data_IF_276512517506
#
_entry.id   IF_276512517506
#
_cell.length_a   1.000
_cell.length_b   1.000
_cell.length_c   1.000
_cell.angle_alpha   90.00
_cell.angle_beta   90.00
_cell.angle_gamma   90.00
#
_symmetry.space_group_name_H-M   'P 1'
#
loop_
_entity.id
_entity.type
_entity.pdbx_description
1 polymer ?
#
# COMPACT_ATOMS: atom_id res chain seq x y z
N UNK A 1 -21.33 -36.65 44.76
CA UNK A 1 -20.57 -36.47 45.80
C UNK A 1 -19.15 -36.85 45.28
N UNK A 2 -18.24 -36.37 46.09
CA UNK A 2 -16.72 -35.73 45.41
C UNK A 2 -16.58 -34.66 44.80
N UNK A 3 -16.37 -33.11 45.23
CA UNK A 3 -15.48 -32.81 46.04
C UNK A 3 -13.80 -32.51 45.08
N UNK A 4 -13.29 -31.57 44.56
CA UNK A 4 -11.88 -31.14 44.84
C UNK A 4 -11.92 -29.91 43.82
N UNK A 5 -11.74 -28.49 44.49
CA UNK A 5 -10.80 -28.35 44.97
C UNK A 5 -9.97 -27.51 44.06
N UNK A 6 -9.95 -26.44 43.38
CA UNK A 6 -8.98 -24.91 43.77
C UNK A 6 -7.55 -25.32 43.66
N UNK A 7 -7.19 -24.81 42.79
CA UNK A 7 -5.43 -24.18 42.83
C UNK A 7 -5.72 -22.50 42.14
N UNK A 8 -5.81 -21.80 42.66
CA UNK A 8 -5.53 -20.52 42.00
C UNK A 8 -3.79 -20.89 42.02
N UNK A 9 -2.96 -20.31 40.93
CA UNK A 9 -1.87 -19.23 40.72
C UNK A 9 -1.75 -18.07 39.80
N UNK A 10 -1.79 -17.00 40.16
CA UNK A 10 -2.00 -15.81 40.27
C UNK A 10 -0.15 -15.36 39.58
N UNK A 11 0.52 -15.30 38.35
CA UNK A 11 1.44 -14.78 37.88
C UNK A 11 1.76 -13.67 37.66
N UNK A 12 1.99 -12.54 38.56
CA UNK A 12 2.35 -10.92 37.63
C UNK A 12 3.68 -11.40 37.69
N UNK A 13 3.99 -10.48 36.12
CA UNK A 13 5.06 -10.57 35.99
C UNK A 13 5.60 -8.90 35.06
N UNK A 14 6.22 -7.90 35.54
CA UNK A 14 6.77 -6.84 35.27
C UNK A 14 6.58 -6.12 34.40
N UNK A 15 6.09 -4.87 33.62
CA UNK A 15 6.36 -4.50 32.86
C UNK A 15 7.59 -3.48 32.93
N UNK A 16 8.55 -4.12 31.66
CA UNK A 16 9.58 -3.38 31.55
C UNK A 16 9.45 -1.91 30.55
N UNK A 17 9.37 -0.75 30.85
CA UNK A 17 9.06 0.53 29.97
C UNK A 17 10.38 1.07 29.63
N UNK A 18 10.75 0.69 28.27
CA UNK A 18 12.15 1.49 27.62
C UNK A 18 11.80 2.13 27.08
N UNK A 19 12.13 4.05 26.98
CA UNK A 19 11.84 5.01 26.66
C UNK A 19 13.42 5.06 25.66
N UNK A 20 13.00 5.14 24.94
CA UNK A 20 14.08 5.61 24.16
C UNK A 20 13.90 6.78 23.65
N UNK A 21 15.01 7.64 24.05
CA UNK A 21 15.30 9.38 23.68
C UNK A 21 15.31 9.66 22.12
N UNK A 22 14.61 10.82 21.74
CA UNK A 22 14.59 11.36 20.90
C UNK A 22 16.37 11.74 21.18
N UNK A 23 16.97 11.95 20.18
CA UNK A 23 18.21 12.74 19.71
C UNK A 23 17.83 13.87 18.20
N UNK A 24 17.39 14.93 18.51
CA UNK A 24 17.53 15.25 17.48
C UNK A 24 18.74 16.41 17.22
N UNK A 25 19.66 16.45 16.29
CA UNK A 25 20.64 16.82 16.05
C UNK A 25 20.44 17.81 14.63
N UNK A 26 20.42 19.20 14.91
CA UNK A 26 20.44 20.58 14.28
C UNK A 26 21.56 20.43 14.22
N UNK A 27 22.18 20.53 12.84
CA UNK A 27 23.56 21.23 12.53
C UNK A 27 23.93 21.78 10.84
N UNK A 28 24.15 22.79 11.31
CA UNK A 28 23.99 24.01 9.90
C UNK A 28 25.10 23.59 9.67
N UNK A 29 25.57 23.99 8.09
CA UNK A 29 26.96 24.79 7.52
C UNK A 29 25.93 25.07 5.95
N UNK A 30 25.68 26.14 6.00
CA UNK A 30 25.96 26.95 4.34
C UNK A 30 27.26 27.55 4.39
N UNK A 31 27.68 26.49 3.24
CA UNK A 31 28.80 27.30 2.18
C UNK A 31 28.15 28.03 0.99
N UNK A 32 28.77 29.17 1.32
CA UNK A 32 28.44 29.51 -0.15
C UNK A 32 29.96 29.54 -0.89
N UNK A 33 29.62 29.06 -2.64
CA UNK A 33 30.76 28.99 -3.39
C UNK A 33 30.17 29.90 -4.00
N UNK A 34 30.70 31.42 -4.30
CA UNK A 34 30.88 31.89 -5.48
C UNK A 34 31.44 31.06 -7.01
N UNK A 35 31.04 31.69 -7.80
CA UNK A 35 31.53 31.28 -9.17
C UNK A 35 30.47 32.04 -10.48
N UNK A 36 31.25 32.72 -10.67
CA UNK A 36 30.78 33.60 -11.76
C UNK A 36 31.22 32.60 -12.85
N UNK A 37 30.23 32.57 -14.13
CA UNK A 37 29.92 32.79 -15.61
C UNK A 37 29.34 33.13 -16.11
N UNK A 38 29.83 34.06 -17.05
CA UNK A 38 29.70 35.07 -18.23
C UNK A 38 29.14 33.98 -19.47
N UNK A 39 27.74 34.61 -19.74
CA UNK A 39 27.69 34.25 -21.41
C UNK A 39 25.71 34.51 -20.87
N UNK A 40 25.44 34.85 -22.03
CA UNK A 40 24.58 35.73 -22.40
C UNK A 40 22.91 36.01 -22.32
N UNK A 41 22.90 37.25 -21.63
CA UNK A 41 21.42 37.78 -21.55
C UNK A 41 20.64 37.77 -22.56
N UNK A 42 19.51 36.51 -22.04
CA UNK A 42 18.34 36.55 -22.94
C UNK A 42 17.23 37.76 -22.95
N UNK A 43 17.63 38.83 -22.61
CA UNK A 43 17.11 40.27 -22.09
C UNK A 43 17.16 41.28 -23.00
N UNK A 44 16.91 40.74 -24.37
CA UNK A 44 17.10 41.65 -25.10
C UNK A 44 15.67 41.68 -26.42
N UNK A 45 14.79 41.07 -25.89
CA UNK A 45 13.54 40.97 -27.28
C UNK A 45 12.06 41.50 -26.69
N UNK A 46 11.90 42.01 -25.81
CA UNK A 46 10.57 42.44 -25.67
C UNK A 46 10.14 43.61 -25.20
N UNK A 47 10.56 44.70 -26.19
CA UNK A 47 10.03 46.03 -26.21
C UNK A 47 9.15 46.10 -27.23
N UNK A 48 8.19 45.61 -27.58
CA UNK A 48 6.83 46.00 -28.57
C UNK A 48 5.43 45.48 -28.58
N UNK A 49 4.47 46.71 -28.08
CA UNK A 49 3.05 46.69 -28.31
C UNK A 49 2.44 46.07 -26.95
N UNK A 50 1.89 46.46 -25.94
CA UNK A 50 0.61 47.40 -25.98
C UNK A 50 -0.59 46.81 -26.76
N UNK A 51 -1.35 46.51 -26.09
CA UNK A 51 -3.08 46.94 -25.94
C UNK A 51 -4.18 45.65 -26.73
N UNK A 52 -5.62 45.80 -26.30
CA UNK A 52 -6.54 45.61 -26.98
C UNK A 52 -7.05 43.98 -26.31
N UNK A 53 -7.44 43.27 -26.04
CA UNK A 53 -9.19 43.92 -25.63
C UNK A 53 -10.11 42.84 -24.72
N UNK A 54 -10.67 43.29 -23.84
CA UNK A 54 -11.49 43.00 -23.13
C UNK A 54 -12.66 42.11 -23.83
N UNK A 55 -12.52 40.76 -23.67
CA UNK A 55 -13.75 39.84 -24.05
C UNK A 55 -14.10 38.70 -22.91
N UNK A 56 -15.75 38.80 -22.81
CA UNK A 56 -16.49 37.80 -21.82
C UNK A 56 -16.21 36.64 -21.99
N UNK A 57 -15.97 36.09 -21.08
CA UNK A 57 -15.95 34.70 -20.66
C UNK A 57 -17.04 34.48 -20.06
N UNK A 58 -18.50 33.87 -20.82
CA UNK A 58 -19.58 32.83 -20.38
C UNK A 58 -19.54 32.26 -19.16
N UNK A 59 -19.62 32.00 -18.31
CA UNK A 59 -19.83 31.31 -17.46
C UNK A 59 -20.31 29.91 -17.34
N UNK A 60 -19.70 29.08 -17.58
CA UNK A 60 -20.22 27.54 -18.58
C UNK A 60 -20.35 26.96 -16.85
N UNK A 61 -21.82 26.71 -16.43
CA UNK A 61 -21.63 26.49 -14.92
C UNK A 61 -21.39 24.60 -15.13
N UNK A 62 -20.48 24.74 -15.58
CA UNK A 62 -20.20 22.83 -15.12
C UNK A 62 -20.68 22.38 -13.43
N UNK A 63 -22.15 21.92 -13.47
CA UNK A 63 -22.23 21.27 -12.01
C UNK A 63 -21.01 20.57 -11.69
N UNK A 64 -20.79 20.64 -10.71
CA UNK A 64 -19.72 20.54 -10.05
C UNK A 64 -20.29 18.14 -9.43
N UNK A 65 -19.35 17.86 -9.99
CA UNK A 65 -19.05 16.44 -9.87
C UNK A 65 -19.66 16.08 -8.58
N UNK A 66 -20.38 15.31 -7.79
CA UNK A 66 -20.05 15.32 -6.11
C UNK A 66 -19.11 14.84 -5.77
N UNK A 67 -18.15 16.23 -5.19
CA UNK A 67 -16.83 15.60 -4.19
C UNK A 67 -17.38 14.34 -3.13
N UNK A 68 -17.29 12.89 -3.69
CA UNK A 68 -16.96 11.95 -3.00
C UNK A 68 -15.88 12.12 -1.91
N UNK A 69 -16.27 12.08 -0.80
CA UNK A 69 -15.32 12.14 0.17
C UNK A 69 -14.41 10.77 0.34
N UNK A 70 -12.84 11.61 0.06
CA UNK A 70 -12.10 10.04 -0.19
C UNK A 70 -11.59 9.56 0.93
N UNK A 71 -12.63 8.79 1.30
CA UNK A 71 -12.31 7.62 2.44
C UNK A 71 -11.92 6.61 1.83
N UNK A 72 -11.26 5.23 2.45
CA UNK A 72 -11.26 4.11 1.91
C UNK A 72 -11.95 3.39 1.58
N UNK A 73 -12.42 2.80 0.63
CA UNK A 73 -13.20 2.33 0.09
C UNK A 73 -13.45 0.66 0.45
N UNK A 74 -14.51 0.00 1.08
CA UNK A 74 -14.36 -1.31 1.70
C UNK A 74 -15.20 -2.17 1.35
N UNK A 75 -14.69 -3.31 0.65
CA UNK A 75 -15.64 -4.53 -0.24
C UNK A 75 -15.66 -5.47 0.30
N UNK A 76 -16.86 -6.42 1.00
CA UNK A 76 -17.01 -7.63 1.39
C UNK A 76 -16.68 -8.36 0.39
N UNK A 77 -16.23 -9.51 1.30
CA UNK A 77 -15.55 -10.74 0.36
C UNK A 77 -16.60 -12.04 0.77
N UNK A 78 -17.35 -13.04 0.00
CA UNK A 78 -17.24 -13.98 0.46
C UNK A 78 -16.75 -15.20 -0.14
N UNK A 79 -15.86 -15.86 0.77
CA UNK A 79 -14.63 -16.97 -0.06
C UNK A 79 -16.20 -18.38 -0.53
N UNK A 80 -15.78 -18.84 -1.76
CA UNK A 80 -16.37 -19.86 -2.91
C UNK A 80 -15.63 -20.71 -2.57
N UNK A 81 -14.29 -21.12 -3.03
CA UNK A 81 -13.25 -22.16 -2.79
C UNK A 81 -11.96 -21.55 -2.40
N UNK A 82 -11.30 -22.60 -2.04
CA UNK A 82 -9.70 -22.27 -1.99
C UNK A 82 -8.72 -23.81 -2.20
N UNK A 83 -7.74 -23.45 -2.82
CA UNK A 83 -6.95 -24.81 -2.68
C UNK A 83 -5.30 -24.18 -2.67
N UNK A 84 -4.50 -24.96 -1.77
CA UNK A 84 -3.45 -25.12 -1.45
C UNK A 84 -2.15 -25.71 -2.27
N UNK A 85 -0.89 -25.31 -2.38
CA UNK A 85 -0.05 -25.65 -3.07
C UNK A 85 1.70 -25.63 -2.50
N UNK A 86 2.56 -26.26 -2.51
CA UNK A 86 3.04 -26.17 -1.87
C UNK A 86 3.96 -25.06 -2.03
N UNK A 87 4.35 -23.58 -1.71
CA UNK A 87 5.08 -22.57 -2.30
C UNK A 87 6.46 -22.91 -3.05
N UNK A 88 6.73 -21.93 -3.89
CA UNK A 88 8.26 -22.45 -4.70
C UNK A 88 9.05 -21.30 -3.94
N UNK A 89 10.28 -22.41 -3.85
CA UNK A 89 11.65 -21.40 -2.92
C UNK A 89 11.84 -20.13 -3.30
N UNK A 90 11.46 -19.64 -4.43
CA UNK A 90 11.50 -18.21 -5.06
C UNK A 90 10.66 -17.04 -4.22
N UNK A 91 9.69 -17.79 -3.31
CA UNK A 91 9.02 -16.77 -2.70
C UNK A 91 8.72 -17.19 -1.04
N UNK A 92 9.94 -16.29 -0.53
CA UNK A 92 9.78 -16.16 0.46
C UNK A 92 8.65 -15.97 1.50
N UNK A 93 8.66 -16.50 2.63
CA UNK A 93 7.91 -15.94 3.77
C UNK A 93 7.74 -15.07 4.31
N UNK A 94 7.26 -14.05 4.47
CA UNK A 94 7.14 -12.83 4.66
C UNK A 94 6.65 -13.13 6.35
N UNK A 95 8.29 -12.66 7.29
CA UNK A 95 8.53 -12.56 8.28
C UNK A 95 9.24 -13.85 8.78
N UNK A 96 9.85 -14.83 7.52
CA UNK A 96 10.62 -16.00 7.71
C UNK A 96 11.50 -16.74 9.03
N UNK A 97 12.11 -15.41 9.73
CA UNK A 97 12.90 -15.50 11.10
C UNK A 97 12.02 -15.47 11.84
N UNK A 98 10.81 -15.23 12.19
CA UNK A 98 9.67 -15.53 13.14
C UNK A 98 8.96 -16.84 12.81
N UNK A 99 9.08 -17.61 11.60
CA UNK A 99 8.41 -18.89 11.53
C UNK A 99 9.43 -19.95 11.31
N UNK A 100 10.20 -19.84 12.37
CA UNK A 100 11.16 -21.32 12.12
C UNK A 100 10.67 -22.45 12.65
N UNK A 101 10.11 -23.30 11.49
CA UNK A 101 9.36 -24.51 12.04
C UNK A 101 7.73 -24.18 11.54
N UNK A 102 7.63 -23.72 10.80
CA UNK A 102 6.57 -23.54 9.89
C UNK A 102 6.84 -23.71 8.39
N UNK A 103 6.01 -24.36 7.39
CA UNK A 103 6.01 -24.66 6.40
C UNK A 103 5.29 -23.54 5.70
N UNK A 104 5.32 -22.85 4.69
CA UNK A 104 4.66 -22.01 3.39
C UNK A 104 4.00 -22.68 3.04
N UNK A 105 2.44 -22.71 2.88
CA UNK A 105 1.67 -23.25 1.64
C UNK A 105 1.29 -21.91 1.13
N UNK A 106 0.81 -21.73 -0.63
CA UNK A 106 0.61 -20.86 -0.91
C UNK A 106 -1.02 -21.66 -1.03
N UNK A 107 -2.06 -20.17 -0.83
CA UNK A 107 -2.96 -20.58 -0.60
C UNK A 107 -3.37 -19.42 -2.26
N UNK A 108 -4.44 -20.37 -2.97
CA UNK A 108 -5.44 -19.22 -3.65
C UNK A 108 -6.33 -19.70 -3.49
N UNK A 109 -7.32 -18.59 -3.41
CA UNK A 109 -8.49 -18.01 -2.94
C UNK A 109 -9.39 -18.00 -4.51
N UNK A 110 -10.52 -18.45 -4.30
CA UNK A 110 -11.67 -17.60 -5.01
C UNK A 110 -12.37 -17.22 -4.20
N UNK A 111 -13.16 -15.88 -4.34
CA UNK A 111 -13.97 -14.84 -3.68
C UNK A 111 -14.83 -13.96 -4.53
N UNK A 112 -16.22 -14.14 -4.21
CA UNK A 112 -17.24 -13.39 -5.03
C UNK A 112 -17.44 -11.81 -3.82
N UNK A 113 -17.53 -11.23 -4.26
CA UNK A 113 -17.43 -9.39 -4.03
C UNK A 113 -18.28 -9.19 -3.97
N UNK A 114 -19.40 -8.82 -2.48
CA UNK A 114 -20.69 -8.45 -2.60
C UNK A 114 -21.21 -7.47 -2.56
N UNK A 115 -20.02 -6.60 -2.43
CA UNK A 115 -20.26 -4.95 -2.65
C UNK A 115 -20.09 -4.30 -3.84
N UNK A 116 -20.73 -3.52 -4.68
CA UNK A 116 -20.08 -2.97 -6.18
C UNK A 116 -19.35 -2.11 -5.78
N UNK A 117 -17.92 -1.71 -6.67
CA UNK A 117 -17.13 -0.99 -6.45
C UNK A 117 -17.80 -0.10 -7.29
N UNK A 118 -17.54 1.18 -6.85
CA UNK A 118 -18.38 3.09 -7.00
C UNK A 118 -17.38 3.40 -8.43
N UNK A 119 -15.86 2.66 -8.30
CA UNK A 119 -15.14 3.25 -9.32
C UNK A 119 -14.31 2.11 -9.79
N UNK A 120 -13.63 2.09 -10.70
CA UNK A 120 -12.09 1.05 -11.17
C UNK A 120 -11.50 1.21 -10.09
N UNK A 121 -10.87 0.31 -9.43
CA UNK A 121 -10.19 0.05 -8.09
C UNK A 121 -8.76 -0.38 -8.01
N UNK A 122 -7.61 -0.07 -8.64
CA UNK A 122 -6.41 -0.72 -8.18
C UNK A 122 -5.39 -0.56 -7.28
N UNK A 123 -4.36 -1.76 -7.13
CA UNK A 123 -3.28 -1.91 -6.31
C UNK A 123 -4.44 -2.68 -4.63
N UNK A 124 -5.29 -3.15 -4.44
CA UNK A 124 -6.36 -3.09 -3.45
C UNK A 124 -5.61 -4.18 -2.79
N UNK A 125 -5.72 -3.60 -1.46
CA UNK A 125 -5.31 -4.94 -0.23
C UNK A 125 -6.79 -5.82 0.25
N UNK A 126 -6.22 -6.84 0.72
CA UNK A 126 -7.33 -7.55 1.12
C UNK A 126 -6.40 -7.75 2.98
N UNK A 127 -7.44 -7.96 3.35
CA UNK A 127 -7.50 -7.63 4.99
C UNK A 127 -8.35 -8.85 5.55
N UNK A 128 -8.12 -9.31 6.29
CA UNK A 128 -9.02 -10.23 7.65
C UNK A 128 -8.21 -11.36 8.06
N UNK A 129 -8.88 -12.41 8.83
CA UNK A 129 -8.41 -13.25 9.12
C UNK A 129 -8.91 -14.55 8.98
N UNK A 130 -8.06 -15.45 8.75
CA UNK A 130 -7.98 -16.90 8.54
C UNK A 130 -6.96 -17.80 9.29
N UNK A 131 -8.21 -18.94 9.84
CA UNK A 131 -7.93 -19.86 11.10
C UNK A 131 -8.07 -20.46 10.69
N UNK A 132 -7.21 -21.82 11.04
CA UNK A 132 -7.47 -23.16 10.85
C UNK A 132 -8.81 -23.75 11.88
N UNK A 133 -10.34 -23.71 11.23
CA UNK A 133 -10.98 -24.54 11.34
C UNK A 133 -11.09 -25.21 12.91
N UNK A 134 -9.93 -26.47 13.20
CA UNK A 134 -9.75 -27.61 13.41
C UNK A 134 -9.10 -27.01 14.50
N UNK A 135 -7.97 -26.41 14.88
CA UNK A 135 -7.33 -25.74 15.88
C UNK A 135 -7.75 -24.32 16.79
N UNK A 136 -8.28 -23.59 15.89
CA UNK A 136 -8.30 -22.36 15.50
C UNK A 136 -7.22 -21.16 15.64
N UNK A 137 -5.92 -21.92 15.13
CA UNK A 137 -4.61 -20.90 15.07
C UNK A 137 -4.60 -20.35 13.85
N UNK A 138 -4.44 -19.19 13.70
CA UNK A 138 -4.01 -18.38 12.87
C UNK A 138 -2.75 -18.94 11.78
N UNK A 139 -3.51 -18.88 10.49
CA UNK A 139 -2.84 -19.23 9.04
C UNK A 139 -1.74 -17.63 8.84
N UNK A 140 -2.26 -17.25 9.29
CA UNK A 140 -1.33 -15.69 9.15
C UNK A 140 0.00 -15.58 9.40
N UNK A 141 0.91 -15.19 9.30
CA UNK A 141 1.94 -15.57 9.68
C UNK A 141 2.86 -13.85 10.35
N UNK A 142 1.84 -12.80 9.60
CA UNK A 142 1.93 -11.76 10.20
C UNK A 142 1.15 -11.28 11.87
N UNK A 143 0.09 -12.57 12.20
CA UNK A 143 -0.85 -12.04 13.22
C UNK A 143 -1.28 -13.64 14.24
N UNK A 144 0.00 -14.14 14.53
CA UNK A 144 -0.13 -15.58 15.43
C UNK A 144 -1.55 -15.19 16.70
N UNK A 145 -1.80 -14.27 17.58
CA UNK A 145 -2.41 -13.88 18.37
C UNK A 145 -4.13 -13.75 18.30
N UNK A 146 -4.76 -13.30 16.94
CA UNK A 146 -5.77 -12.85 16.18
C UNK A 146 -5.89 -11.69 17.19
N UNK A 147 -5.53 -10.94 17.55
CA UNK A 147 -5.74 -9.90 18.87
C UNK A 147 -6.02 -8.13 17.60
N UNK A 148 -4.84 -8.92 16.59
CA UNK A 148 -5.29 -7.55 15.60
C UNK A 148 -5.67 -7.73 14.14
N UNK A 149 -5.95 -7.06 13.27
CA UNK A 149 -6.26 -7.26 11.82
C UNK A 149 -4.78 -7.85 11.55
N UNK A 150 -4.88 -8.78 10.51
CA UNK A 150 -3.76 -9.29 10.05
C UNK A 150 -2.84 -8.22 9.40
N UNK A 151 -2.98 -7.56 8.93
CA UNK A 151 -2.93 -6.22 8.03
C UNK A 151 -3.13 -6.80 6.60
N UNK A 152 -2.23 -6.39 5.51
CA UNK A 152 -3.13 -6.78 4.32
C UNK A 152 -1.84 -7.99 4.03
N UNK A 153 -2.22 -8.87 3.58
CA UNK A 153 -2.10 -9.94 3.32
C UNK A 153 -1.83 -10.71 2.03
N UNK A 154 -2.46 -10.21 0.92
CA UNK A 154 -2.34 -10.08 -0.53
C UNK A 154 -3.15 -9.29 -1.29
N UNK A 155 -2.72 -8.88 -2.65
CA UNK A 155 -2.85 -7.75 -2.98
C UNK A 155 -3.64 -8.01 -4.46
N UNK A 156 -4.64 -7.44 -4.87
CA UNK A 156 -5.08 -7.46 -6.09
C UNK A 156 -4.65 -5.79 -7.10
N UNK A 157 -3.92 -6.69 -8.19
CA UNK A 157 -4.56 -5.44 -9.34
C UNK A 157 -5.13 -4.35 -9.33
N UNK A 158 -6.22 -4.94 -10.19
CA UNK A 158 -7.22 -4.31 -10.24
C UNK A 158 -8.51 -4.95 -10.13
N UNK A 159 -9.55 -4.24 -10.05
CA UNK A 159 -11.02 -4.73 -9.48
C UNK A 159 -12.11 -3.49 -9.95
N UNK A 160 -12.88 -3.92 -11.14
CA UNK A 160 -13.61 -3.18 -11.94
C UNK A 160 -15.27 -3.20 -11.46
N UNK A 161 -15.98 -2.33 -11.04
CA UNK A 161 -17.64 -2.51 -10.68
C UNK A 161 -17.90 -3.28 -11.27
N UNK A 162 -17.71 -4.19 -12.43
CA UNK A 162 -18.16 -5.48 -13.03
C UNK A 162 -17.45 -6.41 -12.26
N UNK A 163 -16.50 -6.67 -12.12
CA UNK A 163 -16.26 -8.00 -11.32
C UNK A 163 -16.88 -8.52 -10.12
N UNK A 164 -17.37 -9.44 -10.24
CA UNK A 164 -18.50 -9.91 -9.22
C UNK A 164 -17.55 -11.22 -8.44
N UNK A 165 -16.28 -11.71 -9.15
CA UNK A 165 -15.40 -12.76 -8.77
C UNK A 165 -13.92 -12.37 -9.02
N UNK A 166 -13.16 -12.40 -7.75
CA UNK A 166 -11.75 -11.94 -7.40
C UNK A 166 -10.99 -13.52 -6.89
N UNK A 167 -9.80 -13.43 -7.61
CA UNK A 167 -8.77 -14.43 -7.41
C UNK A 167 -7.54 -13.96 -6.25
N UNK A 168 -7.01 -14.78 -5.45
CA UNK A 168 -6.11 -14.10 -4.93
C UNK A 168 -4.95 -14.99 -4.20
N UNK A 169 -4.22 -14.96 -4.21
CA UNK A 169 -3.03 -15.85 -3.93
C UNK A 169 -2.02 -14.77 -2.27
N UNK A 170 -2.47 -15.66 -1.46
CA UNK A 170 -1.54 -15.55 -0.17
C UNK A 170 -1.01 -16.84 0.38
N UNK A 171 0.26 -16.28 1.55
CA UNK A 171 1.12 -17.25 2.00
C UNK A 171 0.43 -17.72 3.28
N UNK A 172 -0.33 -19.19 3.39
CA UNK A 172 -0.17 -19.54 4.66
C UNK A 172 1.00 -20.08 5.25
N UNK A 173 1.49 -20.05 6.96
CA UNK A 173 2.18 -20.35 7.60
C UNK A 173 1.60 -21.62 8.38
N UNK A 174 1.69 -23.12 8.35
CA UNK A 174 1.63 -23.99 9.19
C UNK A 174 2.57 -24.90 9.95
N UNK A 175 2.23 -25.60 11.15
CA UNK A 175 3.17 -26.25 11.58
C UNK A 175 3.79 -27.93 10.48
N UNK A 176 5.07 -27.55 10.47
CA UNK A 176 5.69 -29.01 9.81
C UNK A 176 5.42 -30.00 9.86
N UNK A 177 4.37 -30.87 10.89
CA UNK A 177 3.76 -31.83 11.36
C UNK A 177 2.72 -31.99 10.90
N UNK A 178 2.34 -31.16 9.92
CA UNK A 178 0.69 -31.49 9.29
C UNK A 178 0.93 -32.17 8.46
N UNK A 179 0.36 -33.35 8.28
CA UNK A 179 0.27 -34.03 6.97
C UNK A 179 -0.64 -33.62 5.99
N UNK A 180 0.14 -33.07 4.28
CA UNK A 180 -1.38 -32.35 3.82
C UNK A 180 -2.22 -33.49 2.69
N UNK A 181 -1.30 -34.70 2.36
CA UNK A 181 -2.11 -35.52 1.98
C UNK A 181 -3.78 -35.97 2.41
N UNK A 182 -3.70 -35.97 3.96
CA UNK A 182 -4.83 -36.43 3.93
C UNK A 182 -6.64 -34.83 3.93
N UNK A 183 -5.95 -34.22 3.04
CA UNK A 183 -7.05 -32.97 2.84
C UNK A 183 -6.52 -32.92 1.23
N UNK A 184 -7.98 -33.29 0.66
CA UNK A 184 -8.07 -32.53 -0.64
C UNK A 184 -7.75 -31.11 -1.07
N UNK A 185 -7.98 -30.53 -0.24
CA UNK A 185 -7.59 -28.87 -0.41
C UNK A 185 -5.94 -28.33 0.19
N UNK A 186 -5.18 -29.69 -0.03
CA UNK A 186 -4.19 -29.57 0.48
C UNK A 186 -3.65 -28.37 1.90
N UNK A 187 -4.82 -28.00 2.34
CA UNK A 187 -4.28 -27.56 4.09
C UNK A 187 -5.17 -27.71 5.39
N UNK A 188 -6.19 -28.33 4.74
CA UNK A 188 -7.53 -28.34 6.17
C UNK A 188 -8.49 -27.41 5.83
N UNK A 189 -9.29 -27.69 6.63
CA UNK A 189 -10.75 -26.65 6.73
C UNK A 189 -10.37 -24.97 7.04
N UNK A 190 -10.27 -24.62 6.23
CA UNK A 190 -10.03 -23.00 6.61
C UNK A 190 -11.14 -22.23 6.94
N UNK A 191 -11.56 -21.11 8.52
CA UNK A 191 -12.12 -20.56 8.12
C UNK A 191 -12.04 -18.71 8.15
N UNK A 192 -12.70 -18.19 6.82
CA UNK A 192 -12.35 -16.82 6.47
C UNK A 192 -13.09 -15.99 7.26
N UNK A 193 -12.68 -15.00 8.70
CA UNK A 193 -13.85 -14.16 9.00
C UNK A 193 -13.13 -12.69 8.51
N UNK A 194 -14.02 -12.26 8.64
CA UNK A 194 -14.04 -10.69 8.36
C UNK A 194 -13.57 -10.25 7.07
N UNK A 195 -13.25 -10.83 5.98
CA UNK A 195 -12.62 -10.77 4.57
C UNK A 195 -13.18 -9.41 4.32
N UNK A 196 -12.65 -8.82 4.39
CA UNK A 196 -12.66 -7.22 3.08
C UNK A 196 -11.67 -7.19 2.23
N UNK A 197 -11.81 -6.23 1.25
CA UNK A 197 -11.08 -5.41 -0.07
C UNK A 197 -11.25 -4.03 0.69
N UNK A 198 -9.94 -3.61 0.96
CA UNK A 198 -9.92 -2.16 1.04
C UNK A 198 -8.58 -1.33 0.11
N UNK A 199 -9.49 -0.43 -0.67
CA UNK A 199 -8.19 0.49 -1.67
C UNK A 199 -8.78 2.14 -0.56
N UNK A 200 -7.32 2.69 -0.82
CA UNK A 200 -7.21 3.69 -0.29
C UNK A 200 -6.92 4.78 -1.39
N UNK A 201 -8.21 5.42 -1.66
CA UNK A 201 -7.95 6.66 -3.19
C UNK A 201 -7.27 7.50 -2.98
N UNK A 202 -5.97 7.40 -3.11
CA UNK A 202 -5.00 8.15 -3.47
C UNK A 202 -3.76 7.57 -3.24
N UNK A 203 -3.78 6.37 -2.71
CA UNK A 203 -2.84 5.54 -1.84
C UNK A 203 -2.07 5.31 -3.52
N UNK A 204 -2.27 5.27 -4.61
CA UNK A 204 -2.11 5.27 -6.04
C UNK A 204 -0.55 6.65 -6.07
N UNK A 205 -1.29 7.63 -5.39
CA UNK A 205 0.11 8.72 -5.60
C UNK A 205 1.60 8.39 -5.30
N UNK A 206 2.23 7.47 -4.38
CA UNK A 206 2.95 6.73 -4.10
C UNK A 206 3.26 5.45 -4.92
N UNK A 207 3.64 5.97 -6.13
CA UNK A 207 4.26 5.01 -7.18
C UNK A 207 5.74 4.76 -6.65
N UNK A 208 6.47 4.00 -6.97
CA UNK A 208 8.18 3.39 -6.17
C UNK A 208 8.62 5.11 -6.85
N UNK A 209 8.69 6.12 -5.69
CA UNK A 209 9.35 7.04 -6.28
C UNK A 209 10.65 6.95 -6.85
N UNK A 210 10.15 7.55 -8.46
CA UNK A 210 11.76 7.48 -9.28
C UNK A 210 12.62 7.86 -9.05
N UNK A 211 14.38 7.75 -8.80
CA UNK A 211 15.17 8.55 -9.09
C UNK A 211 15.04 9.71 -9.67
N UNK A 212 14.68 9.62 -10.95
CA UNK A 212 13.89 11.41 -11.10
C UNK A 212 13.15 11.48 -10.88
N UNK A 213 12.49 12.03 -9.80
CA UNK A 213 11.30 12.62 -9.01
C UNK A 213 11.48 12.93 -7.81
N UNK A 214 12.96 12.08 -7.15
CA UNK A 214 13.20 12.77 -6.56
C UNK A 214 15.10 13.92 -6.78
N UNK A 215 15.53 13.68 -7.82
CA UNK A 215 16.43 14.81 -8.42
C UNK A 215 16.59 13.84 -9.75
N UNK A 216 16.21 14.83 -10.46
CA UNK A 216 15.59 15.37 -11.93
C UNK A 216 17.09 15.44 -12.87
N UNK A 217 18.48 16.04 -12.04
CA UNK A 217 19.86 16.17 -12.14
C UNK A 217 20.77 15.00 -11.41
N UNK A 218 20.33 14.35 -11.37
CA UNK A 218 20.87 12.93 -11.03
C UNK A 218 21.48 12.21 -11.69
N UNK A 219 22.75 11.40 -12.02
CA UNK A 219 23.21 10.23 -12.59
C UNK A 219 22.00 9.14 -12.66
N UNK A 220 21.90 8.94 -11.55
CA UNK A 220 20.90 7.81 -11.69
C UNK A 220 19.33 7.82 -12.27
N UNK A 221 18.97 9.10 -12.68
CA UNK A 221 18.19 9.54 -12.99
C UNK A 221 18.54 9.40 -14.69
N UNK A 222 19.84 10.08 -15.33
CA UNK A 222 20.45 9.44 -16.63
C UNK A 222 20.32 8.36 -17.06
N UNK A 223 20.91 7.31 -16.03
CA UNK A 223 20.58 6.04 -16.61
C UNK A 223 19.32 5.21 -16.67
N UNK A 224 18.65 5.94 -15.86
CA UNK A 224 17.16 5.04 -15.59
C UNK A 224 16.28 5.58 -17.06
N UNK A 225 16.34 6.52 -17.20
CA UNK A 225 16.31 7.31 -18.63
C UNK A 225 16.43 6.73 -19.75
N UNK A 226 17.57 6.39 -19.94
CA UNK A 226 18.53 5.41 -20.80
C UNK A 226 17.84 4.06 -21.37
N UNK A 227 17.20 3.20 -19.61
CA UNK A 227 16.66 1.76 -19.87
C UNK A 227 15.15 2.47 -20.03
N UNK A 228 14.79 3.41 -19.74
CA UNK A 228 12.91 3.20 -19.12
C UNK A 228 12.02 4.50 -20.74
N UNK A 229 13.21 5.04 -21.09
CA UNK A 229 12.71 6.49 -22.12
C UNK A 229 12.74 7.48 -20.85
N UNK A 230 12.59 8.44 -21.64
CA UNK A 230 12.46 10.08 -21.26
C UNK A 230 11.29 10.06 -19.75
N UNK A 231 11.72 10.81 -18.99
CA UNK A 231 10.50 10.95 -18.13
C UNK A 231 9.51 12.05 -17.80
N UNK A 232 8.52 11.89 -18.06
CA UNK A 232 7.20 12.54 -18.01
C UNK A 232 6.44 12.84 -16.31
N UNK A 233 7.37 13.93 -16.44
CA UNK A 233 6.43 14.67 -15.47
C UNK A 233 5.21 14.33 -14.82
N UNK A 234 4.59 13.83 -14.58
CA UNK A 234 3.23 13.86 -14.15
C UNK A 234 1.92 15.34 -14.41
N UNK A 235 1.22 15.36 -14.28
CA UNK A 235 0.33 16.92 -14.77
C UNK A 235 0.47 17.53 -13.34
N UNK A 236 0.19 16.63 -12.24
CA UNK A 236 0.34 17.71 -10.89
C UNK A 236 1.68 18.35 -10.43
N UNK A 237 2.69 18.06 -11.13
CA UNK A 237 3.86 18.52 -10.90
C UNK A 237 3.92 19.69 -11.02
N UNK A 238 3.95 19.46 -12.44
CA UNK A 238 3.45 20.81 -13.94
C UNK A 238 2.89 22.31 -13.26
N UNK A 239 2.26 22.29 -12.00
CA UNK A 239 1.55 23.04 -11.50
C UNK A 239 2.63 24.46 -10.52
N UNK A 240 3.92 23.97 -10.72
CA UNK A 240 5.15 24.81 -10.07
C UNK A 240 5.84 25.78 -10.98
N UNK A 241 4.64 26.48 -11.78
CA UNK A 241 6.46 28.14 -12.51
C UNK A 241 5.28 28.75 -12.75
N UNK A 242 4.01 29.23 -12.27
CA UNK A 242 3.44 30.64 -12.35
C UNK A 242 2.93 31.40 -11.30
N UNK A 243 3.93 31.27 -10.04
CA UNK A 243 3.93 31.88 -9.10
C UNK A 243 5.12 32.63 -9.04
N UNK A 244 5.88 34.02 -9.14
CA UNK A 244 6.10 34.72 -8.83
C UNK A 244 6.70 35.57 -9.90
N UNK A 245 5.92 36.53 -10.47
CA UNK A 245 5.90 38.10 -10.61
C UNK A 245 4.78 38.87 -10.47
N UNK A 246 4.28 38.82 -9.46
CA UNK A 246 3.38 39.89 -9.13
C UNK A 246 3.54 40.41 -8.00
N UNK A 247 4.34 41.16 -7.41
CA UNK A 247 4.64 41.78 -6.09
C UNK A 247 5.27 42.85 -6.22
N UNK A 248 5.27 43.90 -6.78
CA UNK A 248 5.68 45.48 -6.41
C UNK A 248 5.96 46.26 -7.96
N UNK A 249 4.11 47.20 -7.58
CA UNK A 249 4.20 48.08 -8.28
C UNK A 249 4.44 49.04 -7.20
#
# INVERSE_FOLDING_TARGET
MFRGLVFALALLQSVNVIAYSTQSSSRSTLTASTSNSLAPSRRAFLKTASATAASFIASSSIAPVPANAVGPVKLKLAVKSYSAKICPPDRPIPGEKAMKGMKGLCVTVVADVLDASPKDLEKVGVYGFVVDAVTGDSVLANNPDLSTDAGQFAMIETIKPTTKQVEFEFIAAVPMEKKLEDYDNGIGELDFQSLRIVSFPGGQQYGAVNPCEMNEFSDECEAWEAENGPYEAGDYMVKKKAYKTEKKK
#
